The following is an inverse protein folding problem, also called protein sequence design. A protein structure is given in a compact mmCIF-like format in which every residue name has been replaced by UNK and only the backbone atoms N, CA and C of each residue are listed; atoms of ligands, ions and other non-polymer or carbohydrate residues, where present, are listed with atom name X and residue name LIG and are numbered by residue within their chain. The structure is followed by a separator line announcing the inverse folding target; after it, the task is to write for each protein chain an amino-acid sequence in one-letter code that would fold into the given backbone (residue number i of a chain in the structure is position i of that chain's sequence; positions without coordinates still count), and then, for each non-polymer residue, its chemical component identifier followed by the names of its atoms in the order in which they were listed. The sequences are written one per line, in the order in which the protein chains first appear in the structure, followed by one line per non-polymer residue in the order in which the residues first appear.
data_IF_092175872052
#
_entry.id   IF_092175872052
#
_cell.length_a   1.000
_cell.length_b   1.000
_cell.length_c   1.000
_cell.angle_alpha   90.00
_cell.angle_beta   90.00
_cell.angle_gamma   90.00
#
_symmetry.space_group_name_H-M   'P 1'
#
loop_
_entity.id
_entity.type
_entity.pdbx_description
1 polymer ?
#
# COMPACT_ATOMS: atom_id res chain seq x y z
N UNK A 1 18.28 6.29 16.20
CA UNK A 1 18.60 5.19 16.06
C UNK A 1 17.80 4.32 15.29
N UNK A 2 18.20 3.51 14.35
CA UNK A 2 18.02 2.49 13.37
C UNK A 2 16.98 1.26 14.26
N UNK A 3 15.67 1.04 14.19
CA UNK A 3 15.04 -0.15 14.72
C UNK A 3 16.24 -1.62 14.39
N UNK A 4 16.88 -1.69 13.55
CA UNK A 4 17.15 -2.71 13.54
C UNK A 4 18.95 -2.91 14.57
N UNK A 5 19.29 -1.98 14.51
CA UNK A 5 20.82 -1.64 15.70
C UNK A 5 20.32 -2.00 17.12
N UNK A 6 18.92 -2.26 17.21
CA UNK A 6 18.08 -2.41 19.00
C UNK A 6 17.50 -3.97 18.44
N UNK A 7 17.30 -4.09 17.33
CA UNK A 7 16.94 -5.70 17.58
C UNK A 7 17.95 -5.99 16.98
N UNK A 8 19.26 -6.48 16.26
CA UNK A 8 20.56 -6.70 15.67
C UNK A 8 20.19 -7.75 14.67
N UNK A 9 18.90 -7.50 13.97
CA UNK A 9 18.50 -7.56 12.70
C UNK A 9 19.32 -7.18 11.42
N UNK A 10 19.73 -7.91 10.79
CA UNK A 10 20.97 -7.91 9.36
C UNK A 10 20.50 -8.30 8.38
N UNK A 11 21.04 -7.90 6.91
CA UNK A 11 20.44 -8.33 5.61
C UNK A 11 18.81 -7.80 4.99
N UNK A 12 18.41 -6.72 5.95
CA UNK A 12 17.32 -6.77 5.81
C UNK A 12 16.99 -6.14 4.51
N UNK A 13 17.84 -6.09 3.30
CA UNK A 13 18.04 -5.38 2.13
C UNK A 13 16.88 -5.82 1.33
N UNK A 14 16.54 -6.98 0.81
CA UNK A 14 15.57 -8.24 0.62
C UNK A 14 14.14 -7.96 0.74
N UNK A 15 14.05 -7.69 2.25
CA UNK A 15 13.14 -7.41 2.56
C UNK A 15 12.38 -5.79 2.26
N UNK A 16 13.16 -4.93 2.46
CA UNK A 16 12.91 -3.45 2.49
C UNK A 16 12.36 -3.40 1.01
N UNK A 17 13.08 -4.06 0.26
CA UNK A 17 13.11 -3.90 -1.21
C UNK A 17 12.03 -4.62 -1.84
N UNK A 18 11.16 -5.71 -0.85
CA UNK A 18 9.84 -6.15 -1.67
C UNK A 18 8.36 -5.50 -0.91
N UNK A 19 8.77 -5.19 0.38
CA UNK A 19 8.07 -4.22 0.92
C UNK A 19 7.95 -2.96 0.38
N UNK A 20 9.02 -1.73 -0.57
CA UNK A 20 8.91 -1.32 -1.17
C UNK A 20 7.70 -1.46 -2.53
N UNK A 21 8.31 -2.64 -3.07
CA UNK A 21 7.49 -2.79 -4.58
C UNK A 21 6.03 -2.93 -3.72
N UNK A 22 5.87 -3.80 -2.52
CA UNK A 22 4.42 -3.58 -2.49
C UNK A 22 3.93 -2.72 -1.93
N UNK A 23 3.98 -1.70 -1.53
CA UNK A 23 4.03 -0.04 -0.47
C UNK A 23 3.77 0.24 -2.22
N UNK A 24 3.81 0.45 -3.34
CA UNK A 24 3.82 0.99 -4.35
C UNK A 24 2.28 0.47 -5.52
N UNK A 25 2.23 -1.50 -5.05
CA UNK A 25 1.27 -1.92 -5.75
C UNK A 25 -0.45 -1.59 -4.61
N UNK A 26 -0.09 -1.67 -3.06
CA UNK A 26 -1.19 -1.40 -2.37
C UNK A 26 -1.51 0.16 -3.05
N UNK A 27 -0.74 1.03 -2.85
CA UNK A 27 -1.37 2.63 -3.44
C UNK A 27 -1.94 2.56 -4.65
N UNK A 28 -1.69 1.97 -5.20
CA UNK A 28 -2.25 1.75 -7.01
C UNK A 28 -3.90 0.97 -6.51
N UNK A 29 -3.21 -0.14 -5.97
CA UNK A 29 -4.53 -0.91 -5.71
C UNK A 29 -5.53 -0.25 -4.84
N UNK A 30 -5.58 0.37 -3.67
CA UNK A 30 -6.29 1.14 -3.00
C UNK A 30 -7.05 2.47 -3.89
N UNK A 31 -5.72 3.18 -4.73
CA UNK A 31 -7.02 4.17 -5.65
C UNK A 31 -7.95 3.46 -6.33
N UNK A 32 -7.51 2.16 -7.16
CA UNK A 32 -8.62 1.57 -7.71
C UNK A 32 -9.73 1.40 -7.10
N UNK A 33 -9.63 0.86 -5.73
CA UNK A 33 -10.99 0.26 -5.02
C UNK A 33 -11.65 1.64 -4.71
N UNK A 34 -11.28 3.02 -4.68
CA UNK A 34 -11.62 4.43 -4.56
C UNK A 34 -12.85 4.38 -5.63
N UNK A 35 -11.43 4.37 -6.76
CA UNK A 35 -12.84 4.50 -8.24
C UNK A 35 -13.96 3.56 -8.86
N UNK A 36 -13.59 2.18 -8.10
CA UNK A 36 -14.63 1.18 -8.35
C UNK A 36 -15.70 1.54 -7.36
N UNK A 37 -15.79 2.48 -5.24
CA UNK A 37 -16.42 2.90 -5.31
C UNK A 37 -16.93 3.86 -5.18
N UNK A 38 -16.42 5.02 -5.73
CA UNK A 38 -17.39 5.87 -6.81
C UNK A 38 -18.34 5.71 -8.16
N UNK A 39 -17.87 4.95 -8.54
CA UNK A 39 -18.31 5.14 -9.91
C UNK A 39 -19.23 3.14 -10.29
N UNK A 40 -19.26 2.98 -9.75
CA UNK A 40 -20.38 1.97 -9.62
C UNK A 40 -21.79 2.31 -10.24
N UNK A 41 -22.82 1.91 -10.54
CA UNK A 41 -23.81 1.58 -10.87
C UNK A 41 -24.86 0.85 -11.12
N UNK A 42 -26.26 0.62 -10.66
CA UNK A 42 -26.80 -0.18 -11.12
C UNK A 42 -28.05 -0.85 -9.90
N UNK A 43 -28.68 -2.44 -10.29
CA UNK A 43 -29.13 -2.31 -9.21
C UNK A 43 -28.29 -2.92 -8.11
N UNK A 44 -26.94 -3.38 -7.93
CA UNK A 44 -26.08 -3.92 -7.42
C UNK A 44 -25.13 -2.86 -6.37
N UNK A 45 -25.32 -1.39 -6.48
CA UNK A 45 -25.25 0.06 -6.13
C UNK A 45 -25.07 -0.34 -4.95
N UNK A 46 -25.63 -0.60 -3.61
CA UNK A 46 -25.84 -0.18 -2.36
C UNK A 46 -24.56 -1.60 -1.60
N UNK A 47 -24.88 -2.84 -2.42
CA UNK A 47 -24.19 -3.78 -1.86
C UNK A 47 -22.76 -3.56 -2.21
N UNK A 48 -21.96 -3.25 -3.22
CA UNK A 48 -20.99 -3.04 -4.63
C UNK A 48 -20.25 -1.78 -3.69
N UNK A 49 -20.84 -0.47 -3.79
CA UNK A 49 -20.40 0.42 -3.10
C UNK A 49 -19.63 -0.03 -1.72
N UNK A 50 -20.35 -0.26 -0.90
CA UNK A 50 -20.09 -0.81 0.74
C UNK A 50 -18.99 -1.69 0.52
N UNK A 51 -18.87 -2.49 -0.11
CA UNK A 51 -17.70 -3.66 -0.31
C UNK A 51 -16.59 -3.18 -0.61
N UNK A 52 -16.77 -1.87 -1.63
CA UNK A 52 -15.47 -1.39 -1.93
C UNK A 52 -14.68 -0.47 -1.02
N UNK A 53 -16.06 -0.01 0.06
CA UNK A 53 -15.06 0.94 0.80
C UNK A 53 -14.31 -0.03 2.16
N UNK A 54 -15.45 -1.24 2.29
CA UNK A 54 -14.31 -1.88 3.43
C UNK A 54 -13.16 -2.74 3.01
N UNK A 55 -12.96 -2.69 1.49
CA UNK A 55 -11.88 -2.92 0.82
C UNK A 55 -10.84 -1.60 1.21
N UNK A 56 -10.94 -0.91 0.10
CA UNK A 56 -10.18 0.67 0.78
C UNK A 56 -10.00 0.93 1.74
N UNK A 57 -10.46 0.82 2.57
CA UNK A 57 -10.45 0.86 4.34
C UNK A 57 -9.39 -0.04 4.38
N UNK A 58 -9.48 -1.49 4.50
CA UNK A 58 -8.30 -2.27 4.68
C UNK A 58 -7.37 -2.28 3.77
N UNK A 59 -7.37 -2.04 2.87
CA UNK A 59 -5.79 -1.21 2.01
C UNK A 59 -5.43 0.03 2.43
N UNK A 60 -5.72 1.30 2.45
CA UNK A 60 -5.50 2.21 3.52
C UNK A 60 -4.85 1.48 4.81
N UNK A 61 -5.28 1.18 5.86
CA UNK A 61 -4.93 0.43 6.77
C UNK A 61 -3.49 -0.47 6.16
N UNK A 62 -3.16 -1.24 5.16
CA UNK A 62 -2.42 -1.87 5.50
C UNK A 62 -1.05 -1.18 4.26
N UNK A 63 -1.51 0.20 3.69
CA UNK A 63 -0.52 0.91 3.31
C UNK A 63 0.54 1.69 4.08
N UNK A 64 -0.25 1.60 5.33
CA UNK A 64 0.32 2.81 6.60
C UNK A 64 1.08 1.83 7.33
N UNK A 65 0.75 0.51 7.45
CA UNK A 65 1.96 -1.06 7.87
C UNK A 65 3.07 -1.22 7.61
N UNK A 66 2.46 -1.20 6.13
CA UNK A 66 4.07 -1.69 5.87
C UNK A 66 4.95 0.23 5.11
N UNK A 67 4.74 1.20 5.40
CA UNK A 67 5.12 2.16 5.18
C UNK A 67 6.12 2.47 6.88
N UNK A 68 5.05 1.69 7.64
CA UNK A 68 5.78 2.16 9.07
C UNK A 68 6.43 1.10 8.86
N UNK A 69 6.90 -0.08 8.76
CA UNK A 69 7.74 -1.18 8.41
C UNK A 69 8.70 -0.56 8.15
N UNK A 70 8.29 -0.32 6.66
CA UNK A 70 9.63 0.39 5.86
C UNK A 70 11.06 1.33 6.99
N UNK A 71 10.05 2.10 7.49
CA UNK A 71 10.30 3.20 8.68
C UNK A 71 11.56 2.65 9.84
N UNK A 72 10.87 1.48 10.38
CA UNK A 72 11.30 0.72 11.55
C UNK A 72 12.49 -0.08 11.02
N UNK A 73 12.62 -0.32 9.60
CA UNK A 73 13.94 -0.89 9.37
C UNK A 73 14.78 -0.05 8.32
N UNK A 74 14.94 1.06 8.78
CA UNK A 74 15.78 2.45 8.59
C UNK A 74 15.46 2.88 7.32
N UNK A 75 14.47 2.71 6.63
CA UNK A 75 14.05 2.65 4.77
C UNK A 75 13.26 3.87 4.94
N UNK A 76 13.14 4.99 3.98
CA UNK A 76 12.36 6.12 3.51
C UNK A 76 11.53 5.25 2.51
N UNK A 77 10.05 4.83 3.39
CA UNK A 77 9.01 4.47 2.34
C UNK A 77 8.57 5.80 0.83
N UNK A 78 8.23 5.19 -0.24
CA UNK A 78 7.76 5.86 -1.41
C UNK A 78 6.73 6.64 -0.95
N UNK A 79 6.52 8.14 -1.31
CA UNK A 79 5.18 8.81 -0.90
C UNK A 79 5.07 9.71 -2.04
N UNK A 80 5.09 9.40 -3.58
CA UNK A 80 4.74 9.77 -4.42
C UNK A 80 4.05 9.23 -5.35
N UNK A 81 3.26 9.81 -6.21
CA UNK A 81 2.48 8.69 -7.54
C UNK A 81 3.34 8.42 -8.58
N UNK A 82 4.42 9.73 -8.98
CA UNK A 82 5.49 9.03 -9.65
C UNK A 82 6.05 8.10 -9.44
N UNK A 83 6.63 7.77 -8.35
CA UNK A 83 7.65 6.48 -7.49
C UNK A 83 6.39 5.56 -7.57
N UNK A 84 5.56 5.46 -7.36
CA UNK A 84 4.54 4.26 -7.23
C UNK A 84 4.12 3.64 -8.63
N UNK A 85 3.86 4.73 -9.30
CA UNK A 85 3.43 4.13 -11.20
C UNK A 85 4.73 3.83 -11.57
N UNK A 86 6.29 4.02 -11.19
CA UNK A 86 7.03 3.14 -12.01
C UNK A 86 7.35 1.96 -11.39
N UNK A 87 6.84 1.83 -10.13
CA UNK A 87 7.09 0.50 -9.40
C UNK A 87 6.06 -0.46 -8.97
N UNK A 88 5.11 -0.39 -8.93
CA UNK A 88 3.52 -1.21 -8.91
C UNK A 88 3.77 -2.15 -10.27
N UNK A 89 3.64 -3.17 -9.91
CA UNK A 89 2.84 -4.27 -11.14
C UNK A 89 1.46 -4.08 -11.03
N UNK A 90 0.59 -3.25 -10.32
CA UNK A 90 -0.70 -2.90 -10.12
C UNK A 90 -0.71 -1.96 -11.04
N UNK A 91 -1.70 -2.04 -12.82
CA UNK A 91 -2.32 -1.53 -13.08
C UNK A 91 -3.63 -0.25 -12.88
N UNK A 92 -3.40 1.16 -13.31
CA UNK A 92 -4.47 1.93 -12.80
C UNK A 92 -5.99 1.80 -14.20
#
# INVERSE_FOLDING_TARGET
MKTTEFTGLRNVENVTKGLQQLLADLQVYYTNLRGFHWNIKGKDFYLLHEKFEEMYNDAAAKVDEVAERLLMLGETPAHTFTKYLKTANVKE
#
